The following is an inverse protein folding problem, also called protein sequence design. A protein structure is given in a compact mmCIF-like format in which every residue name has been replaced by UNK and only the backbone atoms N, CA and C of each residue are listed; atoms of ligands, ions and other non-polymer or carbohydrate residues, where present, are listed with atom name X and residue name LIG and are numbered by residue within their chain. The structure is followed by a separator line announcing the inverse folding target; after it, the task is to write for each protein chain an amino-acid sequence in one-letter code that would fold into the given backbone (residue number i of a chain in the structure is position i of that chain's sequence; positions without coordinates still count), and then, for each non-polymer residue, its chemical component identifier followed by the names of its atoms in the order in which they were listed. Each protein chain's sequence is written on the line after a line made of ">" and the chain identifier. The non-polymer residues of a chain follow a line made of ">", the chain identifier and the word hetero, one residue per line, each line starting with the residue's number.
data_IF_101604843564
#
_entry.id   IF_101604843564
#
_cell.length_a   1.000
_cell.length_b   1.000
_cell.length_c   1.000
_cell.angle_alpha   90.00
_cell.angle_beta   90.00
_cell.angle_gamma   90.00
#
_symmetry.space_group_name_H-M   'P 1'
#
loop_
_entity.id
_entity.type
_entity.pdbx_description
1 polymer ?
#
# COMPACT_ATOMS: atom_id res chain seq x y z
N UNK A 1 -21.29 -5.43 0.48
CA UNK A 1 -20.31 -4.83 -0.90
C UNK A 1 -22.40 -4.95 -1.70
N UNK A 2 -22.97 -5.42 -1.07
CA UNK A 2 -24.31 -5.81 -2.23
C UNK A 2 -24.56 -4.59 -2.92
N UNK A 3 -24.96 -3.78 -2.00
CA UNK A 3 -25.57 -2.24 -2.57
C UNK A 3 -24.98 -1.39 -3.71
N UNK A 4 -23.91 -1.63 -3.05
CA UNK A 4 -22.53 -1.08 -3.82
C UNK A 4 -22.31 -1.58 -5.26
N UNK A 5 -22.79 -2.90 -5.28
CA UNK A 5 -22.57 -3.69 -6.82
C UNK A 5 -24.04 -2.96 -7.27
N UNK A 6 -25.28 -3.18 -6.76
CA UNK A 6 -26.62 -2.94 -7.50
C UNK A 6 -26.51 -1.57 -7.75
N UNK A 7 -25.27 -0.37 -7.83
CA UNK A 7 -25.51 0.84 -8.83
C UNK A 7 -24.79 0.42 -9.96
N UNK A 8 -23.81 0.06 -10.21
CA UNK A 8 -22.79 -0.11 -11.33
C UNK A 8 -21.65 -1.20 -11.02
N UNK A 9 -22.19 -2.85 -11.37
CA UNK A 9 -21.63 -3.96 -10.80
C UNK A 9 -19.91 -3.81 -12.09
N UNK A 10 -20.12 -3.51 -12.82
CA UNK A 10 -18.77 -3.50 -14.19
C UNK A 10 -17.80 -2.57 -13.80
N UNK A 11 -18.29 -1.50 -12.97
CA UNK A 11 -17.66 -0.38 -12.90
C UNK A 11 -17.04 -1.04 -11.96
N UNK A 12 -18.06 -1.28 -10.35
CA UNK A 12 -17.01 -1.43 -9.27
C UNK A 12 -16.17 -2.39 -9.23
N UNK A 13 -16.06 -3.87 -10.12
CA UNK A 13 -15.09 -4.89 -11.04
C UNK A 13 -14.19 -3.63 -11.09
N UNK A 14 -14.26 -2.56 -12.39
CA UNK A 14 -12.98 -2.38 -13.20
C UNK A 14 -11.66 -1.25 -11.50
N UNK A 15 -12.75 -0.95 -11.00
CA UNK A 15 -12.11 -0.05 -9.46
C UNK A 15 -11.12 -1.20 -8.42
N UNK A 16 -11.86 -2.43 -8.19
CA UNK A 16 -11.45 -3.28 -7.63
C UNK A 16 -10.52 -4.09 -7.74
N UNK A 17 -10.11 -4.00 -10.01
CA UNK A 17 -9.46 -5.03 -10.37
C UNK A 17 -8.24 -3.53 -10.43
N UNK A 18 -8.37 -2.42 -10.61
CA UNK A 18 -7.24 -1.40 -10.21
C UNK A 18 -6.37 -1.35 -9.07
N UNK A 19 -7.60 -1.65 -7.68
CA UNK A 19 -6.93 -1.59 -6.28
C UNK A 19 -6.11 -3.09 -6.53
N UNK A 20 -6.64 -4.29 -6.48
CA UNK A 20 -5.81 -5.80 -6.42
C UNK A 20 -4.76 -5.39 -7.55
N UNK A 21 -4.38 -4.27 -8.84
CA UNK A 21 -3.36 -4.75 -8.99
C UNK A 21 -2.57 -3.30 -8.37
N UNK A 22 -2.68 -2.46 -7.45
CA UNK A 22 -1.83 -1.94 -6.84
C UNK A 22 -1.47 -2.61 -5.59
N UNK A 23 -1.80 -3.01 -4.76
CA UNK A 23 -1.38 -4.30 -3.98
C UNK A 23 -0.63 -5.39 -3.87
N UNK A 24 -0.88 -6.10 -5.39
CA UNK A 24 0.05 -6.64 -5.65
C UNK A 24 1.40 -6.00 -5.83
N UNK A 25 1.66 -4.98 -6.65
CA UNK A 25 2.87 -4.75 -6.63
C UNK A 25 3.73 -3.73 -5.47
N UNK A 26 2.67 -3.30 -4.57
CA UNK A 26 2.96 -3.14 -3.30
C UNK A 26 3.88 -4.16 -2.38
N UNK A 27 3.01 -5.31 -2.48
CA UNK A 27 3.94 -6.19 -1.69
C UNK A 27 5.29 -6.70 -2.58
N UNK A 28 4.99 -6.39 -4.30
CA UNK A 28 6.87 -6.59 -4.19
C UNK A 28 7.23 -5.52 -4.06
N UNK A 29 7.20 -3.94 -4.10
CA UNK A 29 8.14 -3.38 -3.02
C UNK A 29 8.51 -2.79 -2.01
N UNK A 30 7.37 -3.89 -1.23
CA UNK A 30 7.83 -4.51 0.55
C UNK A 30 9.01 -5.00 0.14
N UNK A 31 8.37 -6.35 -0.66
CA UNK A 31 9.84 -7.49 -0.47
C UNK A 31 11.13 -6.91 -0.97
N UNK A 32 10.84 -5.96 -2.12
CA UNK A 32 12.55 -5.72 -2.44
C UNK A 32 13.10 -4.62 -0.99
N UNK A 33 12.09 -4.22 -0.58
CA UNK A 33 12.50 -2.62 0.82
C UNK A 33 13.11 -3.74 1.99
N UNK A 34 12.37 -4.56 2.41
CA UNK A 34 12.45 -5.84 3.34
C UNK A 34 14.43 -6.44 2.85
N UNK A 35 14.19 -6.96 1.72
CA UNK A 35 15.35 -7.88 1.40
C UNK A 35 17.05 -6.89 1.56
N UNK A 36 16.89 -5.58 0.96
CA UNK A 36 17.63 -4.43 1.29
C UNK A 36 18.06 -4.14 3.00
N UNK A 37 16.41 -4.02 4.00
CA UNK A 37 16.83 -3.95 5.17
C UNK A 37 17.69 -5.06 6.21
N UNK A 38 17.39 -6.30 5.44
CA UNK A 38 17.64 -7.09 6.08
C UNK A 38 19.38 -7.65 6.21
N UNK A 39 19.57 -7.08 4.91
CA UNK A 39 21.20 -6.86 4.37
C UNK A 39 22.24 -6.16 5.22
N UNK A 40 21.58 -4.99 5.91
CA UNK A 40 21.80 -3.98 7.02
C UNK A 40 22.57 -4.24 8.01
N UNK A 41 23.75 -3.91 8.17
CA UNK A 41 24.36 -3.84 9.39
C UNK A 41 23.92 -3.00 10.46
N UNK A 42 23.15 -1.68 9.96
CA UNK A 42 22.48 -0.86 10.99
C UNK A 42 21.49 -1.32 12.05
N UNK A 43 21.54 -1.82 13.13
CA UNK A 43 20.65 -2.04 14.35
C UNK A 43 19.20 -1.86 14.50
N UNK A 44 19.09 -0.13 14.34
CA UNK A 44 18.06 0.82 14.13
C UNK A 44 17.07 -0.24 12.88
N UNK A 45 17.76 0.12 11.63
CA UNK A 45 17.15 -0.69 10.27
C UNK A 45 16.65 -2.34 10.77
N UNK A 46 17.55 -3.24 11.28
CA UNK A 46 16.80 -4.77 11.86
C UNK A 46 16.06 -4.08 12.71
N UNK A 47 15.85 -3.61 13.89
CA UNK A 47 14.70 -3.04 14.67
C UNK A 47 13.58 -2.71 13.89
N UNK A 48 13.47 -2.42 12.72
CA UNK A 48 12.52 -2.01 11.81
C UNK A 48 11.92 -3.18 11.19
N UNK A 49 12.47 -4.37 11.03
CA UNK A 49 12.45 -5.75 9.99
C UNK A 49 10.69 -5.66 10.62
N UNK A 50 10.38 -6.13 11.54
CA UNK A 50 9.03 -6.99 12.08
C UNK A 50 7.98 -6.30 11.61
N UNK A 51 7.95 -4.55 11.84
CA UNK A 51 6.47 -3.83 11.92
C UNK A 51 6.93 -4.06 10.15
N UNK A 52 7.78 -3.45 9.15
CA UNK A 52 8.00 -3.70 7.77
C UNK A 52 7.58 -4.84 6.80
N UNK A 53 7.76 -6.20 8.13
CA UNK A 53 7.17 -7.78 7.53
C UNK A 53 5.35 -7.44 7.39
N UNK A 54 4.84 -6.81 8.72
CA UNK A 54 3.57 -7.05 9.21
C UNK A 54 2.64 -6.30 8.17
N UNK A 55 3.41 -5.22 7.94
CA UNK A 55 2.81 -3.99 6.49
C UNK A 55 2.68 -4.99 5.40
N UNK A 56 3.76 -5.49 4.88
CA UNK A 56 3.96 -6.63 3.34
C UNK A 56 2.89 -7.46 3.65
N UNK A 57 2.58 -7.97 4.81
CA UNK A 57 1.64 -9.48 4.95
C UNK A 57 0.30 -9.15 5.12
N UNK A 58 -0.10 -7.77 5.38
CA UNK A 58 -1.24 -6.56 5.49
C UNK A 58 -1.31 -6.63 3.99
N UNK A 59 -0.72 -6.19 3.12
CA UNK A 59 -0.82 -5.85 1.79
C UNK A 59 -1.08 -6.85 0.90
N UNK A 60 -0.55 -8.28 1.40
CA UNK A 60 -0.75 -9.42 0.42
C UNK A 60 -2.26 -9.96 1.23
N UNK A 61 -2.54 -10.04 2.45
CA UNK A 61 -4.20 -9.81 2.87
C UNK A 61 -5.53 -9.22 1.92
N UNK A 62 -4.45 -7.88 1.82
CA UNK A 62 -5.48 -6.97 0.78
C UNK A 62 -5.80 -7.30 -0.60
N UNK A 63 -4.69 -7.89 -1.50
CA UNK A 63 -4.49 -8.38 -2.62
C UNK A 63 -5.48 -9.69 -2.35
N UNK A 64 -5.52 -10.76 -1.53
CA UNK A 64 -6.19 -11.47 -1.47
C UNK A 64 -7.29 -11.18 -1.24
N UNK A 65 -7.98 -10.36 -0.43
CA UNK A 65 -9.35 -9.71 -0.16
C UNK A 65 -10.25 -9.17 -1.30
N UNK A 66 -9.37 -8.62 -2.27
CA UNK A 66 -9.76 -8.21 -3.42
C UNK A 66 -9.91 -9.18 -4.41
N UNK A 67 -9.09 -9.73 -4.15
CA UNK A 67 -9.57 -10.65 -5.32
C UNK A 67 -11.06 -11.71 -5.28
N UNK A 68 -11.10 -12.00 -3.44
CA UNK A 68 -12.27 -12.78 -3.48
C UNK A 68 -13.52 -11.97 -3.70
N UNK A 69 -13.32 -10.43 -3.35
CA UNK A 69 -14.56 -9.60 -3.88
C UNK A 69 -14.59 -9.41 -5.39
N UNK A 70 -13.50 -9.31 -5.92
CA UNK A 70 -13.51 -9.69 -7.64
C UNK A 70 -14.73 -10.93 -7.90
N UNK A 71 -14.12 -12.33 -7.31
CA UNK A 71 -14.87 -13.27 -7.92
C UNK A 71 -16.33 -13.62 -7.14
N UNK A 72 -16.54 -12.63 -6.22
CA UNK A 72 -17.81 -12.91 -5.55
C UNK A 72 -18.98 -12.44 -6.14
N UNK A 73 -18.58 -10.88 -7.09
CA UNK A 73 -18.93 -9.93 -8.39
C UNK A 73 -19.68 -11.00 -9.31
N UNK A 74 -18.55 -11.81 -9.74
CA UNK A 74 -18.50 -12.61 -11.05
C UNK A 74 -17.65 -11.67 -12.09
N UNK A 75 -16.45 -11.33 -11.37
CA UNK A 75 -15.20 -10.71 -12.15
C UNK A 75 -14.25 -11.94 -12.21
N UNK A 76 -13.54 -11.23 -13.49
CA UNK A 76 -12.00 -12.26 -14.05
C UNK A 76 -11.26 -11.46 -12.67
N UNK A 77 -10.71 -12.12 -12.14
CA UNK A 77 -9.33 -11.71 -11.38
C UNK A 77 -8.06 -11.12 -12.28
N UNK A 78 -7.83 -12.19 -13.03
CA UNK A 78 -6.88 -12.24 -14.06
C UNK A 78 -7.18 -11.05 -15.25
N UNK A 79 -8.34 -10.12 -15.21
CA UNK A 79 -8.77 -9.27 -15.87
C UNK A 79 -7.79 -8.28 -16.38
N UNK A 80 -7.85 -7.75 -17.32
CA UNK A 80 -7.24 -6.01 -17.56
C UNK A 80 -8.02 -5.40 -17.90
N UNK A 81 -8.77 -4.04 -17.62
CA UNK A 81 -9.23 -3.01 -17.49
C UNK A 81 -8.28 -2.02 -17.54
N UNK A 82 -9.00 -0.68 -18.50
CA UNK A 82 -7.83 0.41 -18.98
C UNK A 82 -7.57 0.87 -17.52
N UNK A 83 -8.23 0.81 -16.03
CA UNK A 83 -7.55 1.47 -14.79
C UNK A 83 -6.61 0.65 -14.59
N UNK A 84 -6.85 -0.73 -14.61
CA UNK A 84 -6.27 -1.62 -14.24
C UNK A 84 -4.69 -1.41 -14.64
N UNK A 85 -4.94 -1.17 -16.22
CA UNK A 85 -3.49 -0.98 -16.67
C UNK A 85 -2.56 0.93 -16.59
N UNK A 86 -3.75 1.52 -15.72
CA UNK A 86 -2.94 2.92 -15.89
C UNK A 86 -2.26 2.11 -13.96
N UNK A 87 -3.30 2.00 -13.43
CA UNK A 87 -2.78 1.61 -11.98
C UNK A 87 -1.31 0.61 -11.85
N UNK A 88 -1.26 0.49 -13.07
CA UNK A 88 0.27 -1.07 -13.30
C UNK A 88 0.91 -0.13 -13.75
N UNK A 89 0.88 1.01 -14.63
CA UNK A 89 1.98 2.04 -15.13
C UNK A 89 2.44 3.12 -14.42
N UNK A 90 1.34 3.54 -13.24
CA UNK A 90 1.57 4.29 -12.41
C UNK A 90 2.93 3.87 -11.27
N UNK A 91 2.39 2.73 -10.80
CA UNK A 91 2.98 1.96 -9.78
C UNK A 91 4.69 1.41 -10.30
N UNK A 92 4.34 0.67 -12.12
CA UNK A 92 6.04 0.98 -11.85
C UNK A 92 6.90 1.99 -12.33
N UNK A 93 6.67 3.22 -12.25
CA UNK A 93 7.46 3.73 -12.20
C UNK A 93 8.26 4.96 -10.56
N UNK A 94 7.26 4.04 -9.81
CA UNK A 94 7.71 4.09 -8.43
C UNK A 94 8.30 2.25 -7.87
N UNK A 95 8.49 1.04 -9.11
CA UNK A 95 9.23 0.00 -9.32
C UNK A 95 10.49 0.37 -9.50
N UNK A 96 10.66 1.67 -10.83
CA UNK A 96 11.76 1.45 -11.12
C UNK A 96 12.69 2.50 -10.06
N UNK A 97 12.27 3.00 -9.30
CA UNK A 97 13.32 3.83 -8.55
C UNK A 97 13.37 2.63 -7.27
N UNK A 98 12.84 1.89 -7.16
CA UNK A 98 12.84 0.95 -5.99
C UNK A 98 14.45 -0.25 -6.20
N UNK A 99 14.03 -0.23 -7.53
CA UNK A 99 15.10 -1.29 -8.39
C UNK A 99 16.45 -1.05 -8.74
N UNK A 100 17.18 0.38 -8.50
CA UNK A 100 17.93 1.08 -8.82
C UNK A 100 18.64 0.59 -7.29
N UNK A 101 20.06 0.01 -8.54
CA UNK A 101 21.19 -0.39 -7.95
C UNK A 101 22.07 1.00 -7.08
N UNK A 102 21.63 2.17 -7.66
CA UNK A 102 22.29 3.32 -6.94
C UNK A 102 21.72 4.01 -5.48
N UNK A 103 20.37 3.35 -5.67
CA UNK A 103 19.43 3.82 -4.15
C UNK A 103 19.83 3.42 -2.65
N UNK A 104 19.74 4.50 -1.60
CA UNK A 104 20.15 3.78 0.02
C UNK A 104 18.86 3.78 0.53
N UNK A 105 18.66 3.10 1.50
CA UNK A 105 17.33 2.69 2.65
C UNK A 105 16.34 4.34 2.41
N UNK A 106 16.81 5.32 2.68
CA UNK A 106 16.02 6.52 2.93
C UNK A 106 15.69 7.19 1.31
N UNK A 107 15.51 6.69 0.27
CA UNK A 107 15.26 6.95 -1.07
C UNK A 107 14.09 5.66 -1.44
N UNK A 108 14.52 4.90 -0.60
CA UNK A 108 13.44 3.37 -0.72
C UNK A 108 12.24 3.61 -0.13
N UNK A 109 12.34 4.17 1.09
CA UNK A 109 11.62 4.41 2.27
C UNK A 109 10.36 5.41 1.54
N UNK A 110 11.13 6.93 0.95
CA UNK A 110 10.31 8.12 0.60
C UNK A 110 9.91 7.12 -0.54
N UNK A 111 10.09 6.05 -1.57
CA UNK A 111 9.74 5.95 -2.44
C UNK A 111 8.51 4.83 -1.91
N UNK A 112 8.48 3.95 -1.25
CA UNK A 112 7.51 3.56 -0.21
C UNK A 112 6.27 4.20 -0.01
N UNK A 113 6.70 5.20 0.86
CA UNK A 113 5.66 6.34 1.18
C UNK A 113 5.21 6.70 0.00
N UNK A 114 5.41 7.06 -1.04
CA UNK A 114 4.47 7.45 -2.21
C UNK A 114 3.87 6.33 -3.02
N UNK A 115 3.93 5.32 -2.67
CA UNK A 115 2.91 3.97 -3.04
C UNK A 115 2.29 4.33 -1.91
N UNK A 116 2.21 4.34 -0.43
CA UNK A 116 1.20 4.53 0.43
C UNK A 116 0.07 5.68 0.25
N UNK A 117 0.66 6.93 0.33
CA UNK A 117 0.18 8.01 -0.50
C UNK A 117 -0.91 7.72 -1.22
N UNK A 118 -0.88 6.94 -2.25
CA UNK A 118 -1.67 6.86 -3.70
C UNK A 118 -2.54 5.43 -2.78
N UNK A 119 -1.81 4.30 -2.31
CA UNK A 119 -3.00 3.16 -1.43
C UNK A 119 -3.90 3.90 -0.86
N UNK A 120 -3.82 4.88 0.18
CA UNK A 120 -4.81 5.33 1.41
C UNK A 120 -5.16 6.06 0.86
N UNK A 121 -5.00 6.80 -0.41
CA UNK A 121 -6.34 7.75 -1.04
C UNK A 121 -7.12 6.82 -2.11
N UNK A 122 -6.70 5.27 -2.10
CA UNK A 122 -7.51 4.04 -2.97
C UNK A 122 -8.44 4.24 -2.02
N UNK A 123 -7.98 3.68 -0.68
CA UNK A 123 -9.14 2.99 -0.05
C UNK A 123 -9.84 4.02 0.87
N UNK A 124 -9.58 4.86 1.28
CA UNK A 124 -10.38 6.39 1.07
C UNK A 124 -11.59 6.72 -0.08
N UNK A 125 -11.03 6.81 -0.67
CA UNK A 125 -12.25 6.77 -2.11
C UNK A 125 -13.29 5.52 -1.83
N UNK A 126 -13.08 4.07 -1.63
CA UNK A 126 -13.76 3.08 -1.60
C UNK A 126 -14.81 3.55 -0.75
N UNK A 127 -14.49 3.58 0.66
CA UNK A 127 -15.31 4.04 1.63
C UNK A 127 -15.83 4.85 1.31
N UNK A 128 -15.70 5.93 0.64
CA UNK A 128 -16.48 7.05 0.47
C UNK A 128 -17.75 6.66 -0.41
N UNK A 129 -17.39 5.40 -1.50
CA UNK A 129 -18.36 4.99 -2.24
C UNK A 129 -19.57 4.09 -1.49
N UNK A 130 -18.66 3.59 -0.45
CA UNK A 130 -19.45 2.34 0.31
C UNK A 130 -20.77 3.17 1.16
N UNK A 131 -20.13 4.49 1.73
CA UNK A 131 -20.90 5.22 2.63
C UNK A 131 -22.61 5.78 1.73
N UNK A 132 -21.79 6.96 0.31
CA UNK A 132 -23.11 6.93 -0.46
C UNK A 132 -23.80 5.83 -0.67
N UNK A 133 -23.59 4.62 -0.59
CA UNK A 133 -24.42 3.73 -1.43
C UNK A 133 -24.69 3.10 -0.66
N UNK A 134 -24.79 3.76 1.06
CA UNK A 134 -25.31 2.98 2.33
C UNK A 134 -24.73 0.79 2.50
N UNK A 135 -24.13 0.86 2.06
CA UNK A 135 -23.25 -0.27 1.99
C UNK A 135 -22.57 -0.78 3.18
N UNK A 136 -22.91 -0.56 4.82
CA UNK A 136 -22.62 -0.86 5.60
C UNK A 136 -21.47 -1.90 5.78
N UNK A 137 -21.42 -2.86 5.10
CA UNK A 137 -20.73 -3.95 5.04
C UNK A 137 -19.41 -3.88 4.41
N UNK A 138 -19.78 -3.11 3.39
CA UNK A 138 -18.72 -2.78 2.40
C UNK A 138 -17.43 -1.48 3.04
N UNK A 139 -18.53 -1.01 3.51
CA UNK A 139 -17.62 0.09 4.44
C UNK A 139 -17.20 0.03 5.91
N UNK A 140 -17.59 -0.76 6.22
CA UNK A 140 -16.75 -1.79 7.16
C UNK A 140 -15.69 -2.35 7.10
N UNK A 141 -15.99 -3.37 5.98
CA UNK A 141 -14.31 -3.86 5.52
C UNK A 141 -13.52 -2.99 4.77
N UNK A 142 -13.30 -1.60 4.07
CA UNK A 142 -12.93 -0.82 3.76
C UNK A 142 -12.22 0.14 4.70
N UNK A 143 -13.14 0.66 5.64
CA UNK A 143 -12.60 1.20 6.92
C UNK A 143 -11.16 0.30 7.97
N UNK A 144 -12.11 -0.87 7.82
CA UNK A 144 -10.55 -1.77 8.51
C UNK A 144 -8.95 -1.75 7.42
N UNK A 145 -9.33 -1.69 6.15
CA UNK A 145 -7.98 -1.83 5.53
C UNK A 145 -7.34 -0.16 5.50
N UNK A 146 -8.02 0.94 5.41
CA UNK A 146 -8.30 2.33 5.33
C UNK A 146 -7.06 2.45 6.83
N UNK A 147 -7.46 1.66 7.85
CA UNK A 147 -7.04 1.67 8.97
C UNK A 147 -5.46 1.33 9.18
N UNK A 148 -5.33 0.22 8.90
CA UNK A 148 -4.07 -0.23 8.38
C UNK A 148 -3.35 0.44 7.04
N UNK A 149 -3.71 0.63 6.10
CA UNK A 149 -2.89 1.74 5.24
C UNK A 149 -2.85 2.89 6.14
N UNK A 150 -3.65 3.13 6.91
CA UNK A 150 -2.96 4.63 7.75
C UNK A 150 -1.90 4.56 8.68
N UNK A 151 -1.87 3.18 9.51
CA UNK A 151 -0.83 2.84 10.34
C UNK A 151 0.82 2.81 9.07
N UNK A 152 0.18 2.29 8.00
CA UNK A 152 1.70 1.92 7.21
C UNK A 152 2.45 3.35 6.69
N UNK A 153 1.72 4.04 6.35
CA UNK A 153 2.10 5.98 6.26
C UNK A 153 2.33 6.68 6.90
N UNK A 154 2.04 6.49 8.31
CA UNK A 154 2.41 7.03 9.68
C UNK A 154 3.53 6.95 9.94
N UNK A 155 3.85 5.46 9.87
CA UNK A 155 4.96 5.24 10.25
C UNK A 155 6.38 5.20 9.11
N UNK A 156 6.12 5.27 7.91
CA UNK A 156 6.89 6.15 6.78
C UNK A 156 7.16 7.29 6.68
N UNK A 157 6.03 7.86 7.28
CA UNK A 157 5.86 9.48 7.68
C UNK A 157 7.13 9.74 8.29
N UNK A 158 7.05 8.85 9.65
CA UNK A 158 7.69 9.16 10.95
C UNK A 158 9.19 9.06 10.39
N UNK A 159 9.59 7.62 10.11
CA UNK A 159 10.73 7.35 9.45
C UNK A 159 11.49 8.09 8.42
N UNK A 160 10.60 8.80 7.45
CA UNK A 160 11.35 9.81 6.22
C UNK A 160 11.32 11.06 7.33
N UNK A 161 10.70 11.71 8.15
CA UNK A 161 10.84 12.62 9.42
C UNK A 161 12.25 12.94 10.16
N UNK A 162 12.27 11.27 10.60
CA UNK A 162 13.60 10.88 11.44
C UNK A 162 14.79 11.40 10.56
N UNK A 163 14.97 10.59 9.33
CA UNK A 163 16.12 10.93 8.22
C UNK A 163 15.97 12.09 8.07
N UNK A 164 15.40 13.51 7.78
CA UNK A 164 14.91 14.64 7.28
C UNK A 164 15.89 15.50 8.70
N UNK A 165 15.38 15.38 9.80
CA UNK A 165 15.72 15.52 11.23
C UNK A 165 17.07 15.85 11.07
N UNK A 166 17.60 14.46 11.45
CA UNK A 166 18.47 14.12 11.44
C UNK A 166 19.93 14.72 10.03
N UNK A 167 19.65 15.06 9.23
CA UNK A 167 20.29 15.68 7.94
C UNK A 167 20.22 16.74 8.32
N UNK A 168 19.26 17.14 8.21
CA UNK A 168 18.83 18.98 7.94
C UNK A 168 19.31 20.16 9.47
N UNK A 169 18.90 19.44 10.60
CA UNK A 169 18.73 19.82 11.83
C UNK A 169 20.22 19.59 12.72
N UNK A 170 20.99 18.55 12.46
CA UNK A 170 21.68 17.41 13.17
C UNK A 170 21.67 17.00 13.91
N UNK A 171 22.23 15.76 14.36
CA UNK A 171 21.82 14.60 15.63
C UNK A 171 21.96 13.59 15.18
N UNK A 172 21.47 12.53 16.30
CA UNK A 172 21.78 11.08 15.93
C UNK A 172 20.58 10.90 15.44
N UNK A 173 20.39 9.77 14.65
CA UNK A 173 19.96 9.09 13.80
C UNK A 173 18.59 8.33 14.91
N UNK A 174 17.38 8.33 14.76
CA UNK A 174 16.68 7.52 15.93
C UNK A 174 15.71 7.06 15.22
N UNK A 175 15.36 5.99 14.68
CA UNK A 175 14.42 5.01 13.91
C UNK A 175 13.23 4.75 14.61
N UNK A 176 12.23 4.68 13.91
CA UNK A 176 10.67 4.14 14.71
C UNK A 176 11.00 3.02 15.34
N UNK A 177 11.09 2.10 16.45
CA UNK A 177 10.65 0.57 16.95
C UNK A 177 10.00 -0.14 17.25
N UNK A 178 8.50 0.99 17.26
CA UNK A 178 7.15 0.23 17.22
C UNK A 178 6.34 1.24 16.56
N UNK A 179 5.21 0.59 15.68
CA UNK A 179 3.89 1.49 15.39
C UNK A 179 3.49 2.54 16.35
#
# INVERSE_FOLDING_TARGET
>A
MKKLAERNPEKLIDLLLERRTFERTAVKLYDRVLSLMSASEDAQILGMLDTMQAYRDEEAEHQEWLEEQIRALGGDVNGESARSRLAATEARGIEQVILREDMELPHLFHALMAAELVDNAGWDLLTALAEEADDDEALDAFLLRQAEEEDHLEYLRETMSRYAESQVLGGALQLPTEP
#
